data_IF_140588601412
#
_entry.id   IF_140588601412
#
_cell.length_a   1.000
_cell.length_b   1.000
_cell.length_c   1.000
_cell.angle_alpha   90.00
_cell.angle_beta   90.00
_cell.angle_gamma   90.00
#
_symmetry.space_group_name_H-M   'P 1'
#
loop_
_entity.id
_entity.type
_entity.pdbx_description
1 polymer ?
2 non-polymer ?
3 non-polymer ?
4 non-polymer ?
5 non-polymer ?
6 non-polymer ?
7 water ?
#
# COMPACT_ATOMS: atom_id res chain seq x y z
N UNK A 1 12.06 19.76 2.07
CA UNK A 1 10.73 19.81 2.60
C UNK A 1 10.07 18.40 2.62
N UNK A 2 9.30 18.34 3.69
CA UNK A 2 8.79 17.10 4.27
C UNK A 2 7.27 17.15 4.45
N UNK A 3 6.63 16.08 3.95
CA UNK A 3 5.19 15.90 3.99
C UNK A 3 4.94 14.49 4.50
N UNK A 4 3.74 14.26 5.02
CA UNK A 4 3.39 12.91 5.42
C UNK A 4 1.88 12.74 5.33
N UNK A 5 1.43 11.51 5.44
CA UNK A 5 0.02 11.21 5.45
C UNK A 5 -0.19 9.71 5.68
N UNK A 6 -1.44 9.29 5.47
CA UNK A 6 -1.76 7.88 5.75
C UNK A 6 -2.75 7.47 4.67
N UNK A 7 -2.57 6.24 4.25
CA UNK A 7 -3.45 5.57 3.31
C UNK A 7 -4.21 4.45 4.02
N UNK A 8 -5.55 4.47 4.05
CA UNK A 8 -6.31 3.38 4.70
C UNK A 8 -6.93 2.51 3.61
N UNK A 9 -6.47 1.27 3.50
CA UNK A 9 -6.82 0.30 2.48
C UNK A 9 -8.09 -0.45 2.88
N UNK A 10 -8.41 -0.48 4.18
CA UNK A 10 -9.68 -1.15 4.50
C UNK A 10 -9.62 -2.66 4.27
N UNK A 11 -10.80 -3.28 4.25
CA UNK A 11 -11.05 -4.74 4.15
C UNK A 11 -10.73 -5.22 2.72
N UNK A 12 -10.05 -6.36 2.58
CA UNK A 12 -9.69 -6.78 1.23
C UNK A 12 -10.86 -7.23 0.37
N UNK A 13 -12.08 -7.27 0.92
CA UNK A 13 -13.22 -7.48 0.02
C UNK A 13 -13.29 -6.35 -1.01
N UNK A 14 -12.72 -5.19 -0.76
CA UNK A 14 -12.67 -3.99 -1.58
C UNK A 14 -11.46 -3.93 -2.49
N UNK A 15 -10.51 -4.88 -2.45
CA UNK A 15 -9.27 -4.79 -3.23
C UNK A 15 -9.51 -5.37 -4.60
N UNK A 16 -8.67 -5.06 -5.54
CA UNK A 16 -8.71 -5.53 -6.95
C UNK A 16 -7.81 -6.73 -7.17
N UNK A 17 -8.27 -7.74 -7.87
CA UNK A 17 -7.37 -8.75 -8.33
C UNK A 17 -6.42 -8.20 -9.36
N UNK A 18 -5.13 -8.52 -9.28
CA UNK A 18 -4.15 -8.07 -10.25
C UNK A 18 -3.31 -9.26 -10.73
N UNK A 19 -2.76 -9.19 -11.93
CA UNK A 19 -1.88 -10.28 -12.38
C UNK A 19 -0.70 -10.40 -11.42
N UNK A 20 -0.36 -11.64 -11.12
CA UNK A 20 0.78 -11.92 -10.27
C UNK A 20 2.13 -11.76 -10.99
N UNK A 21 3.06 -11.09 -10.30
CA UNK A 21 4.39 -10.91 -10.90
C UNK A 21 5.41 -11.95 -10.44
N UNK A 22 4.87 -12.96 -9.72
CA UNK A 22 5.60 -14.06 -9.08
C UNK A 22 4.85 -15.36 -9.28
N UNK A 23 5.37 -16.32 -10.08
CA UNK A 23 4.61 -17.54 -10.35
C UNK A 23 4.34 -18.40 -9.14
N UNK A 24 5.04 -18.13 -8.05
CA UNK A 24 4.78 -18.82 -6.77
C UNK A 24 3.66 -18.22 -5.94
N UNK A 25 3.07 -17.14 -6.43
CA UNK A 25 1.97 -16.47 -5.76
C UNK A 25 0.72 -16.43 -6.64
N UNK A 26 -0.41 -16.82 -6.08
CA UNK A 26 -1.69 -16.67 -6.77
C UNK A 26 -2.66 -15.83 -5.99
N UNK A 27 -3.82 -15.57 -6.54
CA UNK A 27 -4.82 -14.73 -5.93
C UNK A 27 -4.26 -13.42 -5.40
N UNK A 28 -3.38 -12.83 -6.22
CA UNK A 28 -2.76 -11.55 -5.90
C UNK A 28 -3.77 -10.41 -6.01
N UNK A 29 -3.85 -9.58 -4.96
CA UNK A 29 -4.93 -8.63 -4.78
C UNK A 29 -4.33 -7.38 -4.16
N UNK A 30 -4.80 -6.19 -4.56
CA UNK A 30 -4.33 -5.00 -3.89
C UNK A 30 -5.29 -3.82 -3.91
N UNK A 31 -5.05 -2.88 -2.99
CA UNK A 31 -5.71 -1.58 -2.96
C UNK A 31 -4.63 -0.57 -3.32
N UNK A 32 -4.62 -0.11 -4.55
CA UNK A 32 -3.73 0.94 -5.06
C UNK A 32 -4.31 2.37 -4.92
N UNK A 33 -3.48 3.33 -4.48
CA UNK A 33 -3.88 4.72 -4.35
C UNK A 33 -2.83 5.64 -4.97
N UNK A 34 -3.32 6.64 -5.69
CA UNK A 34 -2.38 7.62 -6.27
C UNK A 34 -2.48 8.74 -5.30
N UNK A 35 -1.44 9.19 -4.63
CA UNK A 35 -1.48 10.28 -3.66
C UNK A 35 -0.95 11.57 -4.25
N UNK A 36 -1.64 12.68 -4.06
CA UNK A 36 -1.18 13.97 -4.59
C UNK A 36 -0.61 14.80 -3.45
N UNK A 37 0.65 15.19 -3.61
CA UNK A 37 1.24 15.98 -2.54
C UNK A 37 0.44 17.29 -2.41
N UNK A 38 0.24 17.66 -1.17
CA UNK A 38 -0.14 18.96 -0.67
C UNK A 38 1.05 19.92 -0.76
N UNK A 39 1.60 20.00 -1.96
CA UNK A 39 2.69 20.88 -2.38
C UNK A 39 3.62 20.13 -3.34
N UNK A 40 3.55 20.38 -4.64
CA UNK A 40 4.35 19.60 -5.61
C UNK A 40 5.84 19.89 -5.48
N UNK A 41 6.72 18.95 -5.74
CA UNK A 41 8.18 19.09 -5.71
C UNK A 41 8.71 19.52 -7.06
N UNK A 42 9.99 19.92 -7.24
CA UNK A 42 10.41 20.07 -8.63
C UNK A 42 10.92 18.73 -9.20
N UNK A 43 11.35 17.79 -8.37
CA UNK A 43 11.81 16.50 -8.89
C UNK A 43 11.37 15.51 -7.80
N UNK A 44 11.21 14.23 -8.14
CA UNK A 44 10.60 13.31 -7.18
C UNK A 44 11.27 13.38 -5.81
N UNK A 45 10.50 13.43 -4.73
CA UNK A 45 11.08 13.29 -3.39
C UNK A 45 11.45 11.86 -3.06
N UNK A 46 12.14 11.58 -1.96
CA UNK A 46 12.28 10.20 -1.46
C UNK A 46 11.07 9.91 -0.60
N UNK A 47 10.47 8.73 -0.79
CA UNK A 47 9.27 8.33 -0.06
C UNK A 47 9.57 7.04 0.69
N UNK A 48 9.13 6.96 1.94
CA UNK A 48 9.13 5.74 2.73
C UNK A 48 7.73 5.43 3.22
N UNK A 49 7.36 4.15 3.11
CA UNK A 49 6.09 3.63 3.57
C UNK A 49 6.28 2.80 4.86
N UNK A 50 5.29 2.87 5.72
CA UNK A 50 5.25 2.14 6.98
C UNK A 50 3.85 1.59 7.21
N UNK A 51 3.77 0.30 7.58
CA UNK A 51 2.47 -0.32 7.86
C UNK A 51 2.11 0.00 9.31
N UNK A 52 1.14 0.86 9.53
CA UNK A 52 0.84 1.29 10.87
C UNK A 52 -0.50 0.80 11.38
N UNK A 53 -1.23 0.02 10.59
CA UNK A 53 -2.43 -0.66 11.05
C UNK A 53 -2.52 -1.98 10.33
N UNK A 54 -2.69 -3.11 11.04
CA UNK A 54 -3.01 -4.41 10.50
C UNK A 54 -4.08 -5.14 11.33
N UNK A 55 -5.04 -5.71 10.62
CA UNK A 55 -6.05 -6.60 11.24
C UNK A 55 -6.15 -7.77 10.27
N UNK A 56 -5.59 -8.91 10.62
CA UNK A 56 -5.44 -10.05 9.72
C UNK A 56 -5.96 -11.34 10.37
N UNK A 57 -6.61 -12.15 9.54
CA UNK A 57 -7.18 -13.43 9.97
C UNK A 57 -6.12 -14.43 10.44
N UNK A 58 -6.30 -14.98 11.65
CA UNK A 58 -5.22 -15.88 12.19
C UNK A 58 -5.20 -17.28 11.54
N UNK A 59 -6.26 -17.73 10.92
CA UNK A 59 -6.31 -19.11 10.41
C UNK A 59 -5.57 -19.30 9.10
N UNK A 60 -5.12 -18.22 8.47
CA UNK A 60 -4.32 -18.30 7.27
C UNK A 60 -3.03 -17.47 7.47
N UNK A 61 -2.00 -17.79 6.71
CA UNK A 61 -0.73 -17.09 6.87
C UNK A 61 -0.94 -15.60 6.65
N UNK A 62 -0.09 -14.84 7.37
CA UNK A 62 0.00 -13.40 7.17
C UNK A 62 0.83 -13.13 5.93
N UNK A 63 0.26 -12.50 4.89
CA UNK A 63 0.95 -12.19 3.66
C UNK A 63 0.61 -10.75 3.32
N UNK A 64 1.55 -9.83 3.48
CA UNK A 64 1.29 -8.39 3.21
C UNK A 64 2.55 -7.78 2.61
N UNK A 65 2.30 -6.86 1.67
CA UNK A 65 3.34 -5.97 1.13
C UNK A 65 2.75 -4.57 1.09
N UNK A 66 3.59 -3.60 1.47
CA UNK A 66 3.31 -2.20 1.23
C UNK A 66 4.22 -1.84 0.03
N UNK A 67 3.58 -1.59 -1.11
CA UNK A 67 4.30 -1.34 -2.31
C UNK A 67 4.37 0.14 -2.69
N UNK A 68 5.56 0.52 -3.11
CA UNK A 68 5.73 1.83 -3.68
C UNK A 68 5.98 1.60 -5.18
N UNK A 69 5.01 1.93 -5.99
CA UNK A 69 5.09 1.67 -7.45
C UNK A 69 5.94 2.71 -8.15
N UNK A 70 5.75 3.98 -7.86
CA UNK A 70 6.37 5.07 -8.56
C UNK A 70 6.20 6.36 -7.77
N UNK A 71 7.11 7.30 -8.05
CA UNK A 71 7.12 8.60 -7.37
C UNK A 71 7.44 9.71 -8.36
N UNK A 72 6.75 10.83 -8.35
CA UNK A 72 6.90 12.02 -9.18
C UNK A 72 6.98 13.25 -8.32
N UNK A 73 7.31 14.41 -8.89
CA UNK A 73 7.37 15.64 -8.09
C UNK A 73 6.01 15.99 -7.52
N UNK A 74 4.91 15.49 -8.08
CA UNK A 74 3.65 15.96 -7.49
C UNK A 74 2.92 14.92 -6.66
N UNK A 75 3.40 13.69 -6.55
CA UNK A 75 2.74 12.60 -5.83
C UNK A 75 3.32 11.22 -6.02
N UNK A 76 2.64 10.11 -5.63
CA UNK A 76 3.18 8.77 -5.83
C UNK A 76 2.03 7.75 -5.87
N UNK A 77 2.32 6.55 -6.34
CA UNK A 77 1.39 5.42 -6.41
C UNK A 77 1.88 4.40 -5.38
N UNK A 78 1.01 3.96 -4.46
CA UNK A 78 1.34 2.96 -3.49
C UNK A 78 0.17 2.02 -3.33
N UNK A 79 0.45 0.79 -2.86
CA UNK A 79 -0.64 -0.14 -2.62
C UNK A 79 -0.43 -0.98 -1.36
N UNK A 80 -1.54 -1.41 -0.80
CA UNK A 80 -1.59 -2.55 0.11
C UNK A 80 -1.78 -3.81 -0.78
N UNK A 81 -0.96 -4.84 -0.53
CA UNK A 81 -0.96 -5.99 -1.43
C UNK A 81 -0.97 -7.28 -0.62
N UNK A 82 -1.77 -8.27 -1.05
CA UNK A 82 -1.80 -9.60 -0.41
C UNK A 82 -1.99 -10.66 -1.48
N UNK A 83 -1.97 -11.93 -1.07
CA UNK A 83 -2.07 -13.02 -2.01
C UNK A 83 -2.54 -14.30 -1.32
N UNK A 84 -2.79 -15.29 -2.13
CA UNK A 84 -3.25 -16.61 -1.72
C UNK A 84 -4.47 -16.45 -0.82
N UNK A 85 -4.57 -17.19 0.29
CA UNK A 85 -5.79 -17.29 1.06
C UNK A 85 -5.77 -16.40 2.32
N UNK A 86 -4.83 -15.45 2.41
CA UNK A 86 -4.78 -14.48 3.49
C UNK A 86 -6.10 -13.66 3.48
N UNK A 87 -6.60 -13.31 4.64
CA UNK A 87 -7.71 -12.33 4.74
C UNK A 87 -7.25 -11.15 5.57
N UNK A 88 -7.28 -9.98 4.96
CA UNK A 88 -6.95 -8.73 5.59
C UNK A 88 -8.26 -7.98 5.85
N UNK A 89 -8.57 -7.72 7.09
CA UNK A 89 -9.74 -6.95 7.53
C UNK A 89 -9.47 -5.46 7.50
N UNK A 90 -8.24 -5.03 7.77
CA UNK A 90 -7.84 -3.66 7.55
C UNK A 90 -6.30 -3.58 7.48
N UNK A 91 -5.84 -2.63 6.69
CA UNK A 91 -4.42 -2.33 6.57
C UNK A 91 -4.30 -0.84 6.25
N UNK A 92 -3.39 -0.14 6.95
CA UNK A 92 -3.12 1.25 6.65
C UNK A 92 -1.61 1.46 6.56
N UNK A 93 -1.23 2.34 5.63
CA UNK A 93 0.14 2.69 5.35
C UNK A 93 0.35 4.14 5.70
N UNK A 94 1.31 4.46 6.52
CA UNK A 94 1.77 5.83 6.74
C UNK A 94 2.93 6.07 5.81
N UNK A 95 3.04 7.30 5.33
CA UNK A 95 4.15 7.65 4.44
C UNK A 95 4.77 8.99 4.84
N UNK A 96 6.04 9.08 4.45
CA UNK A 96 6.71 10.39 4.53
C UNK A 96 7.46 10.60 3.23
N UNK A 97 7.51 11.85 2.80
CA UNK A 97 8.26 12.28 1.62
C UNK A 97 9.24 13.38 2.03
N UNK A 98 10.44 13.25 1.51
CA UNK A 98 11.45 14.24 1.88
C UNK A 98 12.08 14.75 0.59
N UNK A 99 12.12 16.04 0.33
CA UNK A 99 12.65 16.54 -0.94
C UNK A 99 14.11 16.17 -1.20
X LIG B 1 -2.43 -22.95 0.07
X LIG C 1 1.80 -19.93 1.02
X LIG C 1 1.32 -20.43 -0.22
X LIG C 1 1.99 -21.61 -0.57
X LIG C 1 1.59 -19.38 -1.32
X LIG C 1 1.25 -19.93 -2.60
X LIG C 1 3.11 -19.01 -1.29
X LIG C 1 3.37 -17.87 -2.22
X LIG C 1 3.60 -18.54 0.07
X LIG C 1 2.94 -17.30 0.40
X LIG C 1 3.20 -19.66 1.08
X LIG C 1 3.58 -19.35 2.54
X LIG C 1 2.69 -18.38 3.09
X LIG C 1 0.57 -19.19 -3.55
X LIG C 1 0.20 -18.03 -3.46
X LIG C 1 0.29 -20.09 -4.84
X LIG D 1 -1.99 -21.28 5.33
X LIG D 1 -2.34 -19.88 4.76
X LIG D 1 -3.12 -22.13 5.94
X LIG D 1 -4.09 -22.35 5.07
X LIG D 1 -2.56 -23.51 6.39
X LIG D 1 -1.76 -23.30 7.51
X LIG E 1 -0.81 -22.63 1.98
X LIG E 1 -0.70 -23.32 1.00
X LIG E 1 -1.92 -21.89 2.17
X LIG E 1 0.29 -22.60 3.02
X LIG F 1 -1.35 7.19 -10.76
X LIG F 1 -1.58 6.55 -12.13
X LIG F 1 -0.35 5.66 -12.32
X LIG F 1 0.86 6.59 -12.41
X LIG F 1 0.98 7.37 -11.09
X LIG F 1 2.17 8.31 -11.07
X LIG F 1 -4.05 6.25 -12.05
X LIG F 1 -5.26 5.47 -12.66
X LIG F 1 -2.80 5.75 -12.20
X LIG F 1 -0.44 4.78 -13.42
X LIG F 1 2.03 5.81 -12.57
X LIG F 1 -0.24 8.10 -10.86
X LIG F 1 2.90 8.30 -9.86
X LIG F 1 -4.24 7.41 -11.66
#
# INVERSE_FOLDING_TARGET
>A
RVQSGKIDCGDDAGWAKVPSDDPGRDNTRELAKNITFASPYCRPPVVLLSITQLDVEQSQNLRVIARLYSVSPSGFKASCYTWHNTKVYSMSISWISIENY
>B hetero
1 ZN ZN
>C hetero
1 A2G O5 C1 O1 C2 N2 C3 O3 C4 O4 C5 C6 O6 C7 O7 C8
>D hetero
1 GOL C1 O1 C2 O2 C3 O3
>E hetero
1 ACT C O OXT CH3
>F hetero
1 NAG C1 C2 C3 C4 C5 C6 C7 C8 N2 O3 O4 O5 O6 O7
#
